data_IF_449718867685
#
_entry.id   IF_449718867685
#
_cell.length_a   1.000
_cell.length_b   1.000
_cell.length_c   1.000
_cell.angle_alpha   90.00
_cell.angle_beta   90.00
_cell.angle_gamma   90.00
#
_symmetry.space_group_name_H-M   'P 1'
#
loop_
_entity.id
_entity.type
_entity.pdbx_description
1 polymer ?
#
# COMPACT_ATOMS: atom_id res chain seq x y z
N UNK A 1 -12.51 -29.84 -23.37
CA UNK A 1 -11.55 -30.25 -22.57
C UNK A 1 -10.91 -32.16 -22.87
N UNK A 2 -11.77 -32.86 -23.43
CA UNK A 2 -10.69 -33.96 -23.61
C UNK A 2 -9.69 -34.46 -24.57
N UNK A 3 -9.23 -33.45 -25.25
CA UNK A 3 -8.35 -33.26 -26.12
C UNK A 3 -6.74 -32.82 -25.33
N UNK A 4 -7.14 -32.10 -24.23
CA UNK A 4 -5.93 -31.42 -23.27
C UNK A 4 -4.92 -32.72 -22.05
N UNK A 5 -6.19 -33.71 -22.00
CA UNK A 5 -6.08 -34.67 -20.75
C UNK A 5 -5.00 -36.06 -21.70
N UNK A 6 -5.32 -35.79 -22.80
CA UNK A 6 -4.14 -36.87 -24.08
C UNK A 6 -2.97 -36.14 -23.92
N UNK A 7 -2.76 -34.89 -23.84
CA UNK A 7 -1.28 -34.30 -23.72
C UNK A 7 -0.51 -34.78 -22.93
N UNK A 8 1.07 -35.39 -22.90
CA UNK A 8 1.95 -35.32 -22.16
C UNK A 8 2.15 -34.41 -21.35
N UNK A 9 2.72 -35.02 -20.02
CA UNK A 9 2.46 -34.18 -18.92
C UNK A 9 3.49 -32.75 -19.03
N UNK A 10 4.64 -32.54 -19.69
CA UNK A 10 5.53 -31.72 -19.71
C UNK A 10 4.66 -30.66 -21.01
N UNK A 11 3.54 -30.79 -21.84
CA UNK A 11 3.05 -30.46 -22.75
C UNK A 11 1.98 -29.69 -21.64
N UNK A 12 1.14 -30.56 -21.19
CA UNK A 12 0.01 -30.31 -19.73
C UNK A 12 1.03 -28.70 -18.80
N UNK A 13 2.31 -28.66 -18.75
CA UNK A 13 2.70 -27.97 -17.38
C UNK A 13 3.31 -26.92 -18.41
N UNK A 14 3.57 -26.78 -19.71
CA UNK A 14 3.60 -25.52 -20.58
C UNK A 14 2.22 -24.92 -20.65
N UNK A 15 1.30 -25.47 -20.73
CA UNK A 15 -0.23 -24.79 -21.24
C UNK A 15 -0.03 -23.81 -19.43
N UNK A 16 0.26 -24.76 -18.40
CA UNK A 16 0.04 -23.78 -17.37
C UNK A 16 0.47 -22.42 -16.72
N UNK A 17 2.31 -22.82 -17.47
CA UNK A 17 3.06 -21.97 -17.80
C UNK A 17 2.74 -20.41 -18.53
N UNK A 18 1.78 -20.98 -19.58
CA UNK A 18 1.37 -20.01 -20.34
C UNK A 18 -0.18 -19.38 -19.87
N UNK A 19 -0.64 -19.55 -18.97
CA UNK A 19 -1.43 -19.26 -18.64
C UNK A 19 -1.22 -17.22 -17.41
N UNK A 20 -2.54 -16.64 -17.82
CA UNK A 20 -2.24 -15.27 -17.53
C UNK A 20 -1.62 -14.74 -15.82
N UNK A 21 -2.35 -16.12 -14.79
CA UNK A 21 -2.47 -15.20 -13.95
C UNK A 21 -2.44 -16.71 -12.60
N UNK A 22 -2.17 -16.02 -11.45
CA UNK A 22 -2.22 -17.49 -10.77
C UNK A 22 -3.72 -18.10 -9.99
N UNK A 23 -4.79 -17.26 -10.32
CA UNK A 23 -5.78 -17.95 -10.25
C UNK A 23 -6.31 -18.57 -11.40
N UNK A 24 -5.75 -18.41 -12.61
CA UNK A 24 -6.08 -19.07 -13.86
C UNK A 24 -5.69 -21.05 -13.89
N UNK A 25 -3.81 -20.35 -13.06
CA UNK A 25 -3.67 -22.00 -13.40
C UNK A 25 -4.12 -22.81 -11.55
N UNK A 26 -3.90 -22.30 -10.75
CA UNK A 26 -5.34 -22.65 -9.80
C UNK A 26 -6.69 -23.57 -10.03
N UNK A 27 -7.45 -22.59 -10.57
CA UNK A 27 -8.54 -23.36 -11.60
C UNK A 27 -8.77 -24.27 -12.65
N UNK A 28 -7.31 -23.96 -13.43
CA UNK A 28 -7.57 -25.16 -14.40
C UNK A 28 -6.96 -26.78 -13.95
N UNK A 29 -5.87 -26.48 -12.90
CA UNK A 29 -5.63 -27.66 -12.28
C UNK A 29 -7.00 -28.39 -11.16
N UNK A 30 -7.84 -27.36 -10.78
CA UNK A 30 -9.01 -27.93 -10.16
C UNK A 30 -10.16 -28.15 -10.86
N UNK A 31 -9.63 -28.65 -12.81
CA UNK A 31 -10.83 -28.66 -13.51
C UNK A 31 -10.92 -30.43 -13.41
N UNK A 32 -10.15 -31.23 -13.08
CA UNK A 32 -10.10 -32.62 -12.51
C UNK A 32 -9.12 -33.14 -12.48
N UNK A 33 -8.90 -34.54 -11.78
CA UNK A 33 -8.19 -34.97 -11.22
C UNK A 33 -6.95 -35.29 -11.91
N UNK A 34 -6.97 -35.63 -13.18
CA UNK A 34 -5.65 -35.53 -13.99
C UNK A 34 -4.66 -34.29 -13.79
N UNK A 35 -5.59 -33.25 -14.43
CA UNK A 35 -4.81 -32.10 -14.61
C UNK A 35 -4.18 -31.43 -12.74
N UNK A 36 -4.86 -31.68 -11.97
CA UNK A 36 -4.74 -31.78 -10.63
C UNK A 36 -3.13 -32.41 -10.19
N UNK A 37 -3.05 -33.92 -10.57
CA UNK A 37 -2.02 -34.28 -10.26
C UNK A 37 -0.93 -34.11 -10.98
N UNK A 38 -0.95 -33.39 -12.21
CA UNK A 38 0.47 -32.75 -13.10
C UNK A 38 0.83 -31.67 -12.28
N UNK A 39 0.04 -31.18 -11.49
CA UNK A 39 -0.07 -29.26 -11.01
C UNK A 39 0.63 -29.65 -9.49
N UNK A 40 -0.09 -30.65 -8.59
CA UNK A 40 0.46 -30.97 -7.66
C UNK A 40 1.46 -30.83 -6.91
N UNK A 41 2.61 -31.66 -7.92
CA UNK A 41 3.99 -31.53 -7.56
C UNK A 41 4.28 -30.44 -6.82
N UNK A 42 5.20 -30.54 -5.90
CA UNK A 42 5.89 -29.12 -5.66
C UNK A 42 6.68 -28.33 -6.27
N UNK A 43 7.44 -29.33 -7.26
CA UNK A 43 8.29 -28.83 -8.33
C UNK A 43 7.21 -28.36 -9.37
N UNK A 44 6.45 -28.80 -9.92
CA UNK A 44 5.75 -28.32 -11.10
C UNK A 44 4.90 -27.43 -10.79
N UNK A 45 4.62 -26.99 -8.94
CA UNK A 45 3.29 -25.50 -8.87
C UNK A 45 4.58 -24.53 -9.01
N UNK A 46 5.97 -24.53 -8.56
CA UNK A 46 6.67 -23.73 -8.56
C UNK A 46 7.18 -23.52 -10.07
N UNK A 47 7.55 -24.37 -10.82
CA UNK A 47 7.92 -23.91 -12.18
C UNK A 47 6.58 -22.87 -12.76
N UNK A 48 5.30 -23.53 -12.92
CA UNK A 48 4.48 -22.90 -13.15
C UNK A 48 4.22 -21.35 -12.64
N UNK A 49 4.19 -21.11 -10.99
CA UNK A 49 3.99 -19.82 -10.26
C UNK A 49 5.14 -19.05 -10.76
N UNK A 50 6.14 -19.66 -10.66
CA UNK A 50 7.43 -18.70 -11.05
C UNK A 50 6.96 -18.20 -12.86
N UNK A 51 7.10 -19.14 -13.99
CA UNK A 51 6.57 -18.85 -14.92
C UNK A 51 5.72 -17.44 -15.30
N UNK A 52 4.72 -17.25 -14.54
CA UNK A 52 3.15 -16.51 -14.42
C UNK A 52 3.62 -15.51 -13.64
N UNK A 53 4.63 -15.47 -12.26
CA UNK A 53 4.72 -14.25 -12.30
C UNK A 53 6.03 -13.26 -12.71
N UNK A 54 6.93 -14.31 -13.29
CA UNK A 54 7.49 -13.30 -13.89
C UNK A 54 7.03 -12.40 -15.18
N UNK A 55 6.12 -12.80 -16.06
CA UNK A 55 5.54 -12.11 -17.21
C UNK A 55 4.19 -11.30 -16.67
N UNK A 56 3.50 -11.73 -15.98
CA UNK A 56 2.35 -10.82 -15.38
C UNK A 56 2.76 -9.48 -14.48
N UNK A 57 2.44 -8.28 -15.52
CA UNK A 57 2.43 -6.49 -15.02
C UNK A 57 2.32 -6.80 -13.55
N UNK A 58 0.95 -7.50 -13.31
CA UNK A 58 0.25 -7.21 -12.29
C UNK A 58 1.43 -7.31 -10.93
N UNK A 59 2.37 -8.69 -11.16
CA UNK A 59 3.52 -8.86 -10.38
C UNK A 59 4.81 -8.47 -10.34
N UNK A 60 4.91 -6.97 -11.52
CA UNK A 60 6.31 -6.69 -11.37
C UNK A 60 7.16 -6.36 -10.42
N UNK A 61 6.31 -5.80 -9.30
CA UNK A 61 6.72 -5.09 -7.93
C UNK A 61 7.30 -6.52 -7.07
N UNK A 62 6.62 -7.32 -7.30
CA UNK A 62 6.76 -8.60 -5.60
C UNK A 62 7.87 -9.25 -5.40
N UNK A 63 8.29 -9.27 -6.71
CA UNK A 63 9.98 -9.60 -6.17
C UNK A 63 10.67 -8.76 -4.92
N UNK A 64 10.93 -7.41 -5.37
CA UNK A 64 10.93 -6.33 -4.92
C UNK A 64 10.45 -6.08 -3.68
N UNK A 65 9.47 -6.44 -3.28
CA UNK A 65 8.47 -6.43 -2.26
C UNK A 65 8.84 -7.40 -1.30
N UNK A 66 8.99 -8.71 -1.84
CA UNK A 66 8.93 -9.86 -1.00
C UNK A 66 10.73 -9.48 -0.47
N UNK A 67 11.72 -8.84 -0.98
CA UNK A 67 12.47 -8.75 -0.39
C UNK A 67 12.36 -7.74 0.69
N UNK A 68 11.90 -6.78 0.53
CA UNK A 68 11.78 -6.10 1.94
C UNK A 68 10.84 -6.01 2.52
N UNK A 69 9.69 -6.89 2.38
CA UNK A 69 8.96 -7.82 4.07
C UNK A 69 9.69 -8.62 4.33
N UNK A 70 10.44 -9.59 3.98
CA UNK A 70 11.11 -10.38 4.81
C UNK A 70 12.64 -9.51 5.42
N UNK A 71 13.43 -8.62 4.82
CA UNK A 71 13.84 -7.73 5.99
C UNK A 71 13.13 -7.11 7.24
N UNK A 72 12.16 -6.90 6.71
CA UNK A 72 10.88 -6.46 8.04
C UNK A 72 10.48 -7.35 8.67
N UNK A 73 10.07 -8.51 8.62
CA UNK A 73 9.92 -9.86 9.23
C UNK A 73 11.32 -10.04 10.12
N UNK A 74 12.49 -10.11 9.26
CA UNK A 74 13.17 -10.79 10.48
C UNK A 74 13.83 -9.42 11.32
N UNK A 75 13.98 -8.13 10.95
CA UNK A 75 13.77 -7.31 11.77
C UNK A 75 12.49 -6.99 13.30
N UNK A 76 11.46 -7.50 12.33
CA UNK A 76 10.72 -7.57 13.77
C UNK A 76 10.94 -8.72 14.63
N UNK A 77 11.16 -9.81 14.02
CA UNK A 77 11.32 -11.14 15.34
C UNK A 77 12.93 -10.43 16.00
N UNK A 78 13.75 -9.73 15.84
CA UNK A 78 15.10 -9.60 16.13
C UNK A 78 14.59 -8.47 16.96
N UNK A 79 14.13 -7.34 16.73
CA UNK A 79 13.89 -6.24 17.71
C UNK A 79 12.66 -6.27 18.37
N UNK A 80 11.61 -6.66 17.78
CA UNK A 80 10.21 -6.62 18.73
C UNK A 80 10.43 -7.21 19.66
N UNK A 81 9.91 -8.49 19.02
CA UNK A 81 9.92 -9.95 19.66
C UNK A 81 10.69 -10.62 20.35
N UNK A 82 12.28 -10.35 20.42
CA UNK A 82 12.83 -10.10 21.46
C UNK A 82 13.05 -9.22 22.17
N UNK A 83 13.30 -9.59 23.99
CA UNK A 83 13.21 -9.12 25.21
C UNK A 83 14.34 -7.88 25.44
N UNK A 84 15.37 -7.55 24.05
CA UNK A 84 15.78 -6.45 24.52
C UNK A 84 16.74 -6.43 22.90
N UNK A 85 16.29 -5.39 22.31
CA UNK A 85 16.78 -4.05 20.94
C UNK A 85 18.08 -4.19 21.76
N UNK A 86 18.45 -4.56 20.97
CA UNK A 86 20.40 -4.06 21.07
C UNK A 86 20.50 -2.64 20.27
N UNK A 87 19.81 -1.79 21.69
CA UNK A 87 20.50 -0.61 20.74
C UNK A 87 21.66 0.12 20.33
N UNK A 88 22.44 -0.72 19.67
CA UNK A 88 23.63 -0.86 18.94
C UNK A 88 23.41 -0.34 17.74
N UNK A 89 23.89 0.78 17.03
CA UNK A 89 23.54 1.53 15.54
C UNK A 89 24.41 0.72 15.10
N UNK A 90 25.82 0.41 14.77
CA UNK A 90 26.33 -1.01 13.96
C UNK A 90 25.80 -1.99 13.95
N UNK A 91 25.00 -2.42 15.09
CA UNK A 91 24.08 -3.96 14.75
C UNK A 91 22.85 -4.14 13.30
N UNK A 92 22.44 -2.34 14.33
CA UNK A 92 21.29 -2.25 12.54
C UNK A 92 21.57 -1.83 11.37
N UNK A 93 23.01 -1.28 11.20
CA UNK A 93 23.37 -0.94 10.08
C UNK A 93 23.84 -2.05 9.26
N UNK A 94 24.76 -3.43 10.20
CA UNK A 94 24.94 -4.20 9.72
C UNK A 94 24.05 -5.43 9.38
N UNK A 95 23.29 -5.32 9.76
CA UNK A 95 21.93 -6.10 9.74
C UNK A 95 21.13 -5.71 7.93
N UNK A 96 20.60 -4.58 7.78
CA UNK A 96 20.13 -3.88 6.44
C UNK A 96 21.27 -3.93 5.48
N UNK A 97 22.58 -3.74 5.79
CA UNK A 97 23.88 -3.81 4.91
C UNK A 97 23.74 -4.96 4.13
N UNK A 98 23.49 -6.75 5.19
CA UNK A 98 23.56 -7.90 4.65
C UNK A 98 22.41 -8.05 3.94
N UNK A 99 21.26 -7.13 3.54
CA UNK A 99 20.23 -7.63 3.31
C UNK A 99 20.07 -6.99 1.90
N UNK A 100 20.27 -5.25 1.79
CA UNK A 100 20.60 -4.31 0.77
C UNK A 100 21.87 -5.03 -0.09
N UNK A 101 22.56 -5.95 0.47
CA UNK A 101 23.39 -6.40 -0.52
C UNK A 101 23.08 -7.75 -0.63
N UNK A 102 22.21 -8.05 -1.58
CA UNK A 102 22.09 -9.62 -1.91
C UNK A 102 23.05 -10.32 -2.04
N UNK A 103 23.37 -11.28 -1.65
CA UNK A 103 24.27 -12.50 -2.52
C UNK A 103 23.98 -12.84 -4.06
N UNK A 104 25.04 -12.47 -5.07
CA UNK A 104 25.40 -13.24 -6.08
C UNK A 104 24.42 -13.06 -6.76
N UNK A 105 23.68 -12.73 -7.99
CA UNK A 105 22.96 -12.74 -9.23
C UNK A 105 22.50 -13.89 -9.10
N UNK A 106 21.95 -15.22 -8.80
CA UNK A 106 21.55 -16.25 -8.97
C UNK A 106 20.03 -16.42 -9.49
N UNK A 107 20.42 -16.56 -10.85
CA UNK A 107 19.03 -15.46 -12.03
C UNK A 107 17.23 -16.44 -11.14
N UNK A 108 17.54 -17.49 -9.97
CA UNK A 108 16.17 -18.35 -10.10
C UNK A 108 15.94 -17.59 -8.88
N UNK A 109 14.54 -16.54 -8.54
CA UNK A 109 13.67 -16.17 -7.50
C UNK A 109 13.51 -17.38 -6.48
N UNK A 110 13.88 -16.97 -5.12
CA UNK A 110 13.67 -18.15 -4.34
C UNK A 110 12.03 -18.88 -3.89
N UNK A 111 11.75 -20.00 -3.95
CA UNK A 111 11.14 -20.70 -3.80
C UNK A 111 10.17 -19.86 -2.50
N UNK A 112 10.65 -19.22 -1.56
CA UNK A 112 9.62 -18.99 -0.73
C UNK A 112 9.46 -17.38 -0.91
N UNK A 113 10.00 -16.76 -1.55
CA UNK A 113 9.37 -15.35 -2.79
C UNK A 113 7.91 -15.97 -3.33
N UNK A 114 8.24 -16.77 -4.03
CA UNK A 114 7.08 -17.45 -4.98
C UNK A 114 5.69 -18.08 -4.17
N UNK A 115 6.04 -18.45 -3.21
CA UNK A 115 4.76 -18.98 -2.14
C UNK A 115 4.29 -17.21 -1.18
N UNK A 116 5.15 -16.52 -0.83
CA UNK A 116 5.15 -15.05 -0.42
C UNK A 116 4.08 -14.48 -1.21
N UNK A 117 4.48 -14.37 -2.74
CA UNK A 117 3.47 -13.58 -3.68
C UNK A 117 2.55 -14.41 -4.01
N UNK A 118 2.05 -15.62 -4.30
CA UNK A 118 0.67 -16.54 -4.52
C UNK A 118 0.08 -16.28 -3.09
N UNK A 119 0.96 -15.82 -1.53
CA UNK A 119 -0.43 -15.98 -0.52
C UNK A 119 -0.59 -14.31 -0.75
N UNK A 120 0.44 -13.63 -0.84
CA UNK A 120 0.04 -11.74 -1.32
C UNK A 120 -0.77 -11.87 -2.21
N UNK A 121 -1.45 -12.05 -3.52
CA UNK A 121 -2.22 -12.19 -4.34
C UNK A 121 -3.16 -12.57 -4.01
N UNK A 122 -3.53 -13.69 -3.06
CA UNK A 122 -4.84 -13.91 -2.33
C UNK A 122 -5.51 -13.57 -1.39
N UNK A 123 -4.43 -12.94 -0.41
CA UNK A 123 -4.07 -12.16 0.64
C UNK A 123 -5.32 -10.54 0.36
N UNK A 124 -3.90 -9.77 -0.54
CA UNK A 124 -4.73 -8.51 -1.26
C UNK A 124 -6.29 -8.41 -1.77
N UNK A 125 -6.71 -9.58 -2.07
CA UNK A 125 -8.22 -9.73 -2.26
C UNK A 125 -8.99 -8.90 -1.59
N UNK A 126 -8.49 -9.66 -0.25
CA UNK A 126 -9.67 -8.79 0.86
C UNK A 126 -9.68 -7.58 1.00
N UNK A 127 -9.18 -6.67 0.70
CA UNK A 127 -8.80 -5.19 0.54
C UNK A 127 -9.61 -5.28 -0.86
N UNK A 128 -9.85 -5.63 -1.85
CA UNK A 128 -10.30 -5.38 -3.37
C UNK A 128 -11.35 -5.91 -3.09
N UNK A 129 -12.25 -6.78 -2.20
CA UNK A 129 -13.77 -7.64 -2.19
C UNK A 129 -14.25 -6.35 -0.87
N UNK A 130 -12.97 -5.72 -0.37
CA UNK A 130 -13.83 -4.15 0.34
C UNK A 130 -14.04 -2.98 -0.49
N UNK A 131 -13.17 -2.45 -1.30
CA UNK A 131 -13.34 -1.95 -2.37
C UNK A 131 -14.81 -1.89 -2.54
N UNK A 132 -14.99 -2.79 -3.59
CA UNK A 132 -16.36 -3.70 -3.96
C UNK A 132 -17.52 -3.82 -3.45
N UNK A 133 -17.77 -4.17 -1.88
CA UNK A 133 -18.86 -4.26 -1.29
C UNK A 133 -19.66 -2.66 -1.09
N UNK A 134 -20.60 -3.13 -1.06
CA UNK A 134 -22.01 -2.13 -1.14
C UNK A 134 -21.79 -0.93 -0.34
N UNK A 135 -21.73 -1.41 1.29
CA UNK A 135 -21.58 -0.93 2.49
C UNK A 135 -20.33 -0.14 2.51
N UNK A 136 -19.18 -0.67 2.08
CA UNK A 136 -18.23 -0.24 2.73
C UNK A 136 -17.38 0.98 1.32
N UNK A 137 -18.18 0.74 -0.31
CA UNK A 137 -18.17 1.52 -0.88
C UNK A 137 -19.20 3.11 -0.65
N UNK A 138 -20.30 2.87 -0.40
CA UNK A 138 -21.08 4.31 -0.16
C UNK A 138 -20.73 5.03 1.14
N UNK A 139 -19.97 4.27 1.97
CA UNK A 139 -19.30 4.92 3.31
C UNK A 139 -18.03 5.64 2.77
N UNK A 140 -17.24 4.79 1.87
CA UNK A 140 -16.18 5.55 1.40
C UNK A 140 -16.33 6.99 0.54
N UNK A 141 -17.82 6.86 -0.51
CA UNK A 141 -18.35 7.88 -1.36
C UNK A 141 -18.74 9.34 -0.27
N UNK A 142 -19.06 8.43 0.56
CA UNK A 142 -19.89 9.59 1.89
C UNK A 142 -18.72 10.50 2.78
N UNK A 143 -17.79 9.30 2.80
CA UNK A 143 -16.66 9.89 3.74
C UNK A 143 -16.14 10.97 3.53
N UNK A 144 -15.62 12.31 4.27
CA UNK A 144 -14.93 13.34 4.30
C UNK A 144 -13.80 13.43 3.43
N UNK A 145 -13.26 14.19 2.47
CA UNK A 145 -12.56 13.59 1.66
C UNK A 145 -11.13 14.54 2.49
N UNK A 146 -9.87 14.24 2.80
CA UNK A 146 -8.65 15.17 3.00
C UNK A 146 -8.21 16.44 1.82
N UNK A 147 -8.19 17.37 1.90
CA UNK A 147 -7.94 18.21 1.02
C UNK A 147 -6.66 18.94 1.70
N UNK A 148 -5.51 17.72 1.38
CA UNK A 148 -4.09 18.85 1.93
C UNK A 148 -4.10 20.03 1.82
N UNK A 149 -4.45 20.43 0.60
CA UNK A 149 -4.32 21.28 -0.23
C UNK A 149 -4.96 22.56 -0.23
N UNK A 150 -6.24 22.95 0.55
CA UNK A 150 -6.82 23.90 0.75
C UNK A 150 -5.98 23.96 2.38
N UNK A 151 -5.76 25.61 3.13
CA UNK A 151 -5.76 25.64 4.25
C UNK A 151 -6.73 24.98 5.13
N UNK A 152 -6.15 24.47 6.23
CA UNK A 152 -7.10 23.96 7.26
C UNK A 152 -8.35 24.53 7.26
N UNK A 153 -9.04 24.32 6.86
CA UNK A 153 -10.56 24.62 7.49
C UNK A 153 -11.21 23.84 8.30
N UNK A 154 -11.16 24.72 9.48
CA UNK A 154 -11.61 24.06 10.88
C UNK A 154 -12.54 23.20 10.67
N UNK A 155 -13.38 22.73 9.95
CA UNK A 155 -14.84 22.25 9.83
C UNK A 155 -14.34 20.81 9.58
N UNK A 156 -13.10 21.06 8.79
CA UNK A 156 -13.08 19.36 7.41
C UNK A 156 -12.14 18.22 9.02
N UNK A 157 -11.90 18.75 9.58
CA UNK A 157 -10.58 18.02 10.88
C UNK A 157 -12.47 17.50 11.78
N UNK A 158 -12.84 18.57 12.00
CA UNK A 158 -14.27 18.25 12.94
C UNK A 158 -15.44 16.97 12.09
N UNK A 159 -15.68 17.19 10.66
CA UNK A 159 -16.29 16.97 10.03
C UNK A 159 -15.56 14.88 9.67
N UNK A 160 -14.36 14.98 9.74
CA UNK A 160 -13.53 14.00 9.69
C UNK A 160 -13.67 12.55 10.83
N UNK A 161 -13.45 13.64 12.16
CA UNK A 161 -13.78 12.96 13.10
C UNK A 161 -14.77 12.14 13.79
N UNK A 162 -16.26 13.14 13.33
CA UNK A 162 -17.43 13.18 13.74
C UNK A 162 -18.22 11.99 12.24
N UNK A 163 -17.50 11.17 11.84
CA UNK A 163 -17.59 10.31 10.58
C UNK A 163 -18.17 9.07 11.75
N UNK A 164 -18.88 8.61 11.52
CA UNK A 164 -19.42 6.90 12.12
C UNK A 164 -18.42 6.27 11.98
N UNK A 165 -18.61 4.90 12.68
CA UNK A 165 -17.44 3.58 12.71
C UNK A 165 -17.71 2.37 11.54
N UNK A 166 -17.04 2.32 10.79
CA UNK A 166 -17.38 1.47 9.43
C UNK A 166 -17.59 0.67 10.19
N UNK A 167 -18.91 0.22 9.26
CA UNK A 167 -19.49 -1.29 9.61
C UNK A 167 -18.82 -2.49 9.07
N UNK A 168 -18.95 -3.33 9.11
CA UNK A 168 -18.60 -5.19 8.60
C UNK A 168 -19.15 -4.97 7.34
N UNK A 169 -18.31 -6.03 6.32
CA UNK A 169 -18.98 -5.59 4.83
C UNK A 169 -20.29 -6.91 4.48
N UNK A 170 -20.83 -5.91 4.01
CA UNK A 170 -22.36 -6.58 3.61
C UNK A 170 -22.27 -8.15 3.01
N UNK A 171 -21.07 -8.66 2.91
CA UNK A 171 -20.65 -9.41 2.10
C UNK A 171 -21.26 -10.18 0.29
N UNK A 172 -21.48 -8.58 -0.23
CA UNK A 172 -21.84 -8.72 -1.63
C UNK A 172 -21.24 -8.11 -2.28
N UNK A 173 -21.51 -7.22 -3.97
CA UNK A 173 -20.58 -6.88 -4.56
C UNK A 173 -21.35 -5.75 -5.04
N UNK A 174 -20.87 -4.36 -5.59
CA UNK A 174 -21.59 -3.35 -5.47
C UNK A 174 -21.80 -3.97 -7.08
N UNK A 175 -23.15 -2.51 -7.28
CA UNK A 175 -23.89 -2.32 -8.84
C UNK A 175 -22.67 -2.57 -9.48
N UNK A 176 -21.94 -1.89 -9.66
CA UNK A 176 -20.82 -1.19 -11.03
C UNK A 176 -20.37 -2.93 -10.95
N UNK A 177 -20.15 -3.46 -10.24
CA UNK A 177 -18.69 -4.61 -10.20
C UNK A 177 -19.70 -5.35 -10.74
N UNK A 178 -21.29 -5.72 -10.53
CA UNK A 178 -21.78 -6.67 -11.30
C UNK A 178 -22.10 -6.51 -12.72
N UNK A 179 -21.88 -5.46 -13.25
CA UNK A 179 -21.91 -5.13 -14.98
C UNK A 179 -20.54 -5.49 -15.49
N UNK A 180 -19.71 -5.83 -14.55
CA UNK A 180 -18.38 -6.05 -15.40
C UNK A 180 -18.54 -7.61 -15.93
N UNK A 181 -17.84 -7.94 -17.39
CA UNK A 181 -17.59 -9.16 -17.24
C UNK A 181 -16.83 -9.89 -16.67
N UNK A 182 -16.69 -10.92 -16.26
CA UNK A 182 -15.54 -12.00 -15.48
C UNK A 182 -13.97 -11.29 -15.73
N UNK A 183 -13.70 -10.73 -17.66
CA UNK A 183 -12.29 -10.59 -17.56
C UNK A 183 -12.61 -9.14 -17.18
N UNK A 184 -12.97 -8.23 -17.30
CA UNK A 184 -12.85 -6.76 -16.78
C UNK A 184 -13.05 -6.85 -14.71
N UNK A 185 -13.74 -7.85 -14.20
CA UNK A 185 -13.52 -8.18 -13.13
C UNK A 185 -11.71 -8.88 -12.49
N UNK A 186 -11.30 -9.50 -13.57
CA UNK A 186 -9.80 -10.00 -13.43
C UNK A 186 -9.01 -9.05 -13.39
N UNK A 187 -9.15 -8.23 -14.78
CA UNK A 187 -8.39 -6.94 -14.88
C UNK A 187 -8.09 -5.87 -13.77
N UNK A 188 -9.15 -5.72 -13.09
CA UNK A 188 -9.69 -4.77 -11.94
C UNK A 188 -8.54 -5.06 -11.05
N UNK A 189 -9.02 -6.05 -10.15
CA UNK A 189 -8.40 -6.84 -9.37
C UNK A 189 -6.70 -6.80 -9.77
N UNK A 190 -6.22 -6.79 -11.10
CA UNK A 190 -4.39 -6.63 -11.44
C UNK A 190 -4.00 -5.79 -10.99
N UNK A 191 -4.81 -4.76 -11.22
CA UNK A 191 -4.63 -2.78 -11.15
C UNK A 191 -4.39 -2.73 -9.87
N UNK A 192 -5.56 -3.36 -9.29
CA UNK A 192 -5.85 -2.83 -7.81
C UNK A 192 -4.77 -2.96 -6.81
N UNK A 193 -4.52 -4.60 -6.94
CA UNK A 193 -3.07 -5.21 -6.62
C UNK A 193 -1.90 -4.69 -6.85
N UNK A 194 -1.71 -4.47 -8.12
CA UNK A 194 -0.27 -3.67 -8.37
C UNK A 194 -0.48 -2.22 -8.42
N UNK A 195 -1.10 -1.63 -8.14
CA UNK A 195 -1.06 0.42 -6.85
C UNK A 195 -0.88 -0.33 -5.80
N UNK A 196 -1.28 -1.50 -4.75
CA UNK A 196 -1.33 -1.40 -3.90
C UNK A 196 0.23 -2.22 -3.12
N UNK A 197 0.41 -2.85 -4.30
CA UNK A 197 2.02 -3.40 -3.82
C UNK A 197 3.18 -2.61 -3.96
N UNK A 198 2.41 -1.53 -5.23
CA UNK A 198 3.57 -0.40 -5.42
C UNK A 198 3.76 0.62 -4.64
N UNK A 199 2.83 0.60 -4.07
CA UNK A 199 2.71 1.59 -2.76
C UNK A 199 3.26 1.12 -1.44
N UNK A 200 3.01 -0.19 -1.46
CA UNK A 200 3.49 -0.55 -0.86
C UNK A 200 5.53 -0.73 -0.25
N UNK A 201 5.70 -0.99 -1.42
CA UNK A 201 7.14 -0.93 -1.49
C UNK A 201 7.74 0.61 -1.22
N UNK A 202 7.00 1.51 -1.63
CA UNK A 202 7.16 3.34 -1.21
C UNK A 202 7.26 2.79 0.40
N UNK A 203 6.08 2.67 1.30
CA UNK A 203 5.79 2.71 2.97
C UNK A 203 7.49 1.35 3.12
N UNK A 204 7.63 0.49 3.00
CA UNK A 204 9.10 -0.44 3.01
C UNK A 204 9.82 0.40 3.03
N UNK A 205 10.34 1.36 2.04
CA UNK A 205 11.41 2.11 1.52
C UNK A 205 12.03 3.41 2.69
N UNK A 206 10.46 4.22 3.05
CA UNK A 206 10.41 4.88 4.49
C UNK A 206 10.55 4.11 5.64
N UNK A 207 10.41 3.30 5.77
CA UNK A 207 10.31 2.72 7.18
C UNK A 207 11.87 2.01 6.87
N UNK A 208 12.38 1.50 5.96
CA UNK A 208 14.03 1.40 5.75
C UNK A 208 14.85 2.29 6.04
N UNK A 209 14.68 3.70 5.63
CA UNK A 209 15.21 4.65 5.95
C UNK A 209 15.32 5.22 7.07
N UNK A 210 14.27 5.23 7.81
CA UNK A 210 13.62 5.67 8.87
C UNK A 210 13.96 4.78 10.28
N UNK A 211 14.28 3.05 9.57
CA UNK A 211 15.32 2.14 11.18
C UNK A 211 16.87 1.88 10.57
N UNK A 212 17.36 2.94 9.36
CA UNK A 212 18.94 2.42 9.81
C UNK A 212 19.60 3.92 10.13
N UNK A 213 20.81 3.78 10.33
CA UNK A 213 21.78 4.70 11.10
C UNK A 213 22.48 5.22 10.36
N UNK A 214 22.47 6.85 10.15
CA UNK A 214 23.32 7.80 8.72
C UNK A 214 24.09 8.27 9.84
N UNK A 215 25.66 8.31 9.54
CA UNK A 215 26.93 9.39 9.94
C UNK A 215 26.64 10.63 9.79
N UNK A 216 25.61 11.27 9.09
CA UNK A 216 25.28 12.51 8.98
C UNK A 216 23.94 12.67 8.55
N UNK A 217 23.17 14.38 9.14
CA UNK A 217 22.23 14.35 8.60
C UNK A 217 21.81 14.22 7.06
N UNK A 218 23.26 14.89 6.57
CA UNK A 218 23.38 14.99 4.92
C UNK A 218 22.85 13.89 4.03
N UNK A 219 23.31 12.41 4.71
CA UNK A 219 23.41 11.36 4.19
C UNK A 219 22.01 10.92 4.53
N UNK A 220 20.95 11.12 5.33
CA UNK A 220 19.98 10.71 5.69
C UNK A 220 18.74 11.44 5.02
N UNK A 221 19.15 13.01 4.57
CA UNK A 221 18.68 13.60 3.84
C UNK A 221 18.18 13.40 2.55
N UNK A 222 19.35 12.92 1.73
CA UNK A 222 19.77 12.21 0.67
C UNK A 222 18.96 10.63 0.40
N UNK A 223 19.16 9.81 1.53
CA UNK A 223 18.30 8.36 1.23
C UNK A 223 16.43 8.83 1.71
N UNK A 224 16.55 9.92 2.22
CA UNK A 224 15.01 10.08 2.48
C UNK A 224 14.91 10.88 1.32
N UNK A 225 15.55 11.79 0.75
CA UNK A 225 14.87 12.27 -0.92
C UNK A 225 14.92 11.33 -1.69
N UNK A 226 15.91 10.77 -2.13
CA UNK A 226 15.74 9.32 -3.32
C UNK A 226 14.30 8.79 -2.52
N UNK A 227 14.13 8.65 -1.42
CA UNK A 227 12.64 7.48 -0.96
C UNK A 227 11.73 8.51 -1.39
N UNK A 228 11.45 9.65 -1.06
CA UNK A 228 10.29 10.76 -1.49
C UNK A 228 10.06 10.96 -3.29
N UNK A 229 11.59 11.04 -4.00
CA UNK A 229 11.40 11.06 -5.22
C UNK A 229 10.83 9.78 -6.22
N UNK A 230 11.31 8.58 -5.33
CA UNK A 230 11.01 7.46 -5.61
C UNK A 230 8.86 7.27 -5.95
N UNK A 231 8.02 8.46 -4.98
CA UNK A 231 7.17 8.70 -4.48
C UNK A 231 6.73 9.63 -5.70
N UNK A 232 7.07 10.40 -5.74
CA UNK A 232 6.65 11.94 -6.44
C UNK A 232 6.92 12.01 -7.96
N UNK A 233 7.94 11.17 -8.17
CA UNK A 233 8.68 11.75 -9.63
C UNK A 233 8.66 10.34 -10.38
N UNK A 234 7.96 9.81 -11.11
CA UNK A 234 8.08 8.58 -11.88
C UNK A 234 7.71 9.41 -13.51
N UNK A 235 8.63 9.35 -14.43
CA UNK A 235 8.06 9.47 -15.70
C UNK A 235 7.73 8.56 -17.10
N UNK A 236 8.35 7.55 -16.30
CA UNK A 236 8.39 6.69 -17.06
C UNK A 236 6.84 5.48 -16.86
N UNK A 237 6.14 5.83 -15.95
CA UNK A 237 4.71 5.59 -14.51
C UNK A 237 3.79 6.21 -15.97
N UNK A 238 2.72 5.35 -16.53
CA UNK A 238 1.50 5.60 -17.41
C UNK A 238 0.35 6.33 -16.41
N UNK A 239 -0.34 7.41 -16.72
CA UNK A 239 -1.11 8.42 -15.88
C UNK A 239 -2.29 7.49 -15.40
N UNK A 240 -2.79 6.54 -15.96
CA UNK A 240 -3.83 5.72 -15.25
C UNK A 240 -3.18 4.49 -14.29
N UNK A 241 -1.86 4.65 -14.27
CA UNK A 241 -1.14 3.80 -13.01
C UNK A 241 -0.89 4.80 -12.10
N UNK A 242 -0.61 6.01 -12.33
CA UNK A 242 -0.98 6.83 -11.27
C UNK A 242 -1.94 7.25 -10.53
N UNK A 243 -3.27 7.30 -11.12
CA UNK A 243 -4.54 7.50 -11.00
C UNK A 243 -4.88 5.98 -9.83
N UNK A 244 -4.48 4.99 -10.49
CA UNK A 244 -4.68 3.59 -9.59
C UNK A 244 -3.99 3.71 -8.24
N UNK A 245 -2.94 3.68 -7.89
CA UNK A 245 -2.16 4.38 -6.91
C UNK A 245 -2.85 5.52 -5.79
N UNK A 246 -3.27 6.61 -6.59
CA UNK A 246 -4.20 7.98 -5.53
C UNK A 246 -5.34 6.90 -5.35
N UNK A 247 -5.96 6.23 -6.18
CA UNK A 247 -7.33 5.98 -5.59
C UNK A 247 -7.33 4.88 -4.42
N UNK A 248 -6.01 3.85 -4.36
CA UNK A 248 -5.89 2.98 -3.58
C UNK A 248 -5.13 3.70 -2.35
N UNK A 249 -4.55 4.58 -1.91
CA UNK A 249 -3.82 5.32 -1.40
C UNK A 249 -5.08 6.15 -0.69
N UNK A 250 -5.93 6.50 -1.08
CA UNK A 250 -7.10 7.27 -0.59
C UNK A 250 -7.86 6.03 0.03
N UNK A 251 -8.19 4.91 -0.71
CA UNK A 251 -8.86 4.20 -0.14
C UNK A 251 -7.95 3.10 1.09
N UNK A 252 -7.40 3.17 1.02
CA UNK A 252 -6.89 1.79 1.77
C UNK A 252 -6.23 2.48 3.11
N UNK A 253 -5.09 3.73 2.95
CA UNK A 253 -4.29 4.32 3.75
C UNK A 253 -5.38 5.48 4.36
N UNK A 254 -6.24 5.85 3.47
CA UNK A 254 -6.81 7.05 4.04
C UNK A 254 -7.88 7.31 5.06
N UNK A 255 -8.98 5.92 3.78
CA UNK A 255 -10.01 6.32 4.58
C UNK A 255 -10.05 4.70 5.42
N UNK A 256 -9.53 3.45 5.25
CA UNK A 256 -9.74 2.41 5.99
C UNK A 256 -8.39 2.57 7.19
N UNK A 257 -7.39 3.52 6.86
CA UNK A 257 -6.60 3.12 8.06
C UNK A 257 -7.48 3.86 8.94
N UNK A 258 -7.76 5.52 8.65
CA UNK A 258 -8.70 6.45 9.63
C UNK A 258 -9.59 5.46 10.44
N UNK A 259 -10.67 4.71 9.82
CA UNK A 259 -11.74 4.26 10.24
C UNK A 259 -10.80 3.32 11.65
N UNK A 260 -9.78 2.18 11.19
CA UNK A 260 -9.43 1.64 12.20
C UNK A 260 -8.58 2.43 13.19
N UNK A 261 -8.01 3.58 12.84
CA UNK A 261 -7.79 4.64 14.19
C UNK A 261 -8.35 5.69 14.25
N UNK A 262 -10.06 5.35 14.53
CA UNK A 262 -11.03 6.47 15.11
C UNK A 262 -10.40 7.26 16.27
N UNK A 263 -10.94 8.72 16.04
CA UNK A 263 -10.64 9.16 17.36
C UNK A 263 -11.46 9.04 18.75
N UNK A 264 -12.39 8.67 18.72
CA UNK A 264 -12.75 7.64 19.77
C UNK A 264 -11.91 6.76 20.60
N UNK A 265 -10.77 6.53 19.73
CA UNK A 265 -10.09 5.24 20.42
C UNK A 265 -8.27 5.92 20.24
N UNK A 266 -8.73 7.67 19.91
CA UNK A 266 -7.14 8.22 19.95
C UNK A 266 -6.71 8.01 21.73
N UNK A 267 -7.31 8.22 22.85
CA UNK A 267 -6.59 8.31 23.63
C UNK A 267 -6.20 6.51 24.34
N UNK A 268 -6.48 5.50 23.66
CA UNK A 268 -6.62 4.49 23.92
C UNK A 268 -5.20 4.04 23.20
N UNK A 269 -4.93 4.69 22.03
CA UNK A 269 -3.57 4.38 21.19
C UNK A 269 -2.66 5.05 21.98
N UNK A 270 -2.82 6.59 22.61
CA UNK A 270 -1.69 6.65 23.37
C UNK A 270 -1.25 6.20 24.87
N UNK A 271 -2.25 5.31 25.40
CA UNK A 271 -1.78 4.57 26.52
C UNK A 271 -0.79 3.40 25.91
N UNK A 272 0.31 3.82 26.83
CA UNK A 272 1.23 3.10 25.94
C UNK A 272 2.14 3.41 25.53
N UNK A 273 2.87 4.42 24.81
CA UNK A 273 3.71 5.40 23.75
C UNK A 273 4.40 6.25 25.18
N UNK A 274 4.43 5.83 26.14
CA UNK A 274 5.21 6.59 26.92
C UNK A 274 5.72 7.85 26.79
N UNK A 275 7.08 8.14 26.53
CA UNK A 275 7.32 9.72 26.70
C UNK A 275 7.16 10.18 25.03
N UNK A 276 6.47 9.52 24.03
CA UNK A 276 6.58 9.67 22.67
C UNK A 276 4.74 9.89 22.65
N UNK A 277 4.18 10.24 23.65
CA UNK A 277 2.64 10.32 23.99
C UNK A 277 3.03 12.19 24.08
N UNK A 278 3.91 12.45 24.46
CA UNK A 278 3.99 13.86 24.51
C UNK A 278 3.91 14.58 23.16
N UNK A 279 4.60 13.59 21.97
CA UNK A 279 4.76 14.58 20.69
C UNK A 279 3.24 14.90 20.07
N UNK A 280 2.61 13.67 20.38
CA UNK A 280 0.80 13.71 20.08
C UNK A 280 0.01 14.86 20.96
N UNK A 281 0.39 15.66 21.89
CA UNK A 281 -0.05 16.49 22.87
C UNK A 281 0.30 17.67 23.08
N UNK A 282 -0.28 18.49 22.07
CA UNK A 282 -0.41 19.86 22.36
C UNK A 282 -1.48 20.58 23.13
N UNK A 283 -1.07 20.75 24.37
CA UNK A 283 -2.01 21.42 25.57
C UNK A 283 -3.17 22.91 24.89
N UNK A 284 -2.31 23.79 23.86
CA UNK A 284 -3.07 24.39 23.13
C UNK A 284 -4.34 24.19 22.06
N UNK A 285 -3.85 22.82 21.50
CA UNK A 285 -4.80 21.90 20.07
C UNK A 285 -5.90 21.89 20.74
N UNK A 286 -6.81 21.71 19.95
CA UNK A 286 -7.64 20.40 20.44
C UNK A 286 -7.90 18.97 20.48
N UNK A 287 -8.85 18.38 20.76
CA UNK A 287 -8.29 16.76 21.08
C UNK A 287 -8.48 15.97 19.47
N UNK A 288 -9.07 16.71 18.39
CA UNK A 288 -9.09 16.44 17.34
C UNK A 288 -7.96 16.79 16.37
N UNK A 289 -7.15 18.18 16.59
CA UNK A 289 -6.06 18.51 16.30
C UNK A 289 -4.67 17.60 16.60
N UNK A 290 -4.72 17.04 17.46
CA UNK A 290 -3.81 16.44 18.50
C UNK A 290 -3.94 14.79 17.54
N UNK A 291 -5.40 14.19 17.65
CA UNK A 291 -5.77 13.40 16.64
C UNK A 291 -5.65 13.21 15.44
N UNK A 292 -5.71 14.60 14.69
CA UNK A 292 -5.17 14.41 12.76
C UNK A 292 -3.92 14.68 12.66
N UNK A 293 -3.23 15.03 13.68
CA UNK A 293 -1.62 15.17 13.69
C UNK A 293 -0.92 13.53 14.10
N UNK A 294 -1.66 12.84 14.98
CA UNK A 294 -1.43 11.50 15.33
C UNK A 294 -1.82 10.79 14.12
N UNK A 295 -3.21 10.94 13.32
CA UNK A 295 -3.29 9.97 12.07
C UNK A 295 -2.22 10.17 10.66
N UNK A 296 -1.84 11.54 10.34
CA UNK A 296 -1.17 11.73 9.86
C UNK A 296 0.48 11.19 10.08
N UNK A 297 0.79 11.11 10.75
CA UNK A 297 1.93 10.09 11.28
C UNK A 297 1.91 8.76 10.35
N UNK A 298 0.65 8.17 11.90
CA UNK A 298 0.59 7.13 11.97
C UNK A 298 0.67 5.78 10.26
N UNK A 299 -0.69 6.87 9.53
CA UNK A 299 -0.97 6.39 8.23
C UNK A 299 0.54 6.01 7.41
N UNK A 300 1.60 6.50 8.21
CA UNK A 300 2.75 5.96 6.85
C UNK A 300 3.24 4.68 7.30
N UNK A 301 3.14 3.84 8.32
CA UNK A 301 3.53 3.07 8.98
C UNK A 301 2.85 1.96 8.39
N UNK A 302 1.58 1.43 8.30
CA UNK A 302 0.65 0.62 7.86
C UNK A 302 1.03 -0.03 6.69
N UNK A 303 1.41 -1.46 6.67
CA UNK A 303 1.49 -2.34 5.84
C UNK A 303 -0.08 -2.49 5.19
N UNK A 304 -0.18 -3.31 3.80
CA UNK A 304 -2.06 -3.34 3.96
C UNK A 304 -2.22 -4.66 4.70
N UNK A 305 -1.64 -5.98 5.23
CA UNK A 305 -1.83 -6.77 6.18
C UNK A 305 -2.25 -6.17 7.68
N UNK A 306 -1.60 -5.18 8.15
CA UNK A 306 -1.74 -4.51 9.02
C UNK A 306 -2.97 -4.01 9.28
N UNK A 307 -3.13 -3.11 8.27
CA UNK A 307 -4.93 -2.93 8.06
C UNK A 307 -5.98 -3.57 8.17
N UNK A 308 -5.67 -4.71 7.45
CA UNK A 308 -6.82 -5.94 7.38
C UNK A 308 -6.64 -6.55 8.63
N UNK A 309 -5.46 -6.46 9.58
CA UNK A 309 -5.60 -7.31 11.20
C UNK A 309 -6.36 -6.20 11.67
N UNK A 310 -6.50 -4.70 11.77
CA UNK A 310 -7.12 -3.67 12.43
C UNK A 310 -8.53 -3.87 11.76
N UNK A 311 -9.17 -4.22 10.95
CA UNK A 311 -10.50 -4.21 10.21
C UNK A 311 -11.15 -4.95 11.26
N UNK A 312 -10.23 -6.24 10.88
CA UNK A 312 -10.77 -7.66 11.86
C UNK A 312 -11.04 -7.41 13.40
N UNK A 313 -10.59 -6.82 13.69
CA UNK A 313 -9.61 -6.73 15.10
C UNK A 313 -11.24 -5.33 15.25
N UNK A 314 -11.66 -4.46 14.92
CA UNK A 314 -12.75 -3.58 14.92
C UNK A 314 -13.72 -3.80 15.01
N UNK A 315 -14.15 -4.90 13.73
CA UNK A 315 -15.59 -5.56 13.43
C UNK A 315 -15.77 -7.20 14.52
N UNK A 316 -14.76 -7.60 14.98
CA UNK A 316 -14.56 -8.56 16.26
C UNK A 316 -14.22 -8.16 17.38
N UNK A 317 -14.59 -6.97 17.95
CA UNK A 317 -14.09 -6.24 18.74
C UNK A 317 -14.09 -7.27 20.44
N UNK A 318 -15.51 -8.20 20.55
CA UNK A 318 -16.34 -8.94 21.49
C UNK A 318 -14.71 -10.16 22.10
N UNK A 319 -14.16 -10.70 20.94
CA UNK A 319 -13.32 -11.70 20.46
C UNK A 319 -12.15 -11.72 20.51
N UNK A 320 -11.25 -10.58 20.76
CA UNK A 320 -9.88 -10.28 20.28
C UNK A 320 -9.87 -9.02 21.29
N UNK A 321 -8.43 -9.57 22.22
CA UNK A 321 -7.53 -8.32 22.54
C UNK A 321 -6.65 -7.28 21.57
N UNK A 322 -6.58 -6.51 21.33
CA UNK A 322 -5.15 -6.16 20.70
C UNK A 322 -4.65 -4.78 21.84
N UNK A 323 -3.35 -5.85 21.69
CA UNK A 323 -2.09 -4.90 21.94
C UNK A 323 -1.71 -3.63 21.55
N UNK A 324 -2.50 -2.74 21.96
CA UNK A 324 -1.81 -1.52 20.86
C UNK A 324 -0.43 -0.77 21.09
N UNK A 325 -0.20 -0.73 22.24
CA UNK A 325 1.33 -0.48 22.24
C UNK A 325 2.05 -1.31 21.99
N UNK A 326 2.21 -2.53 21.50
CA UNK A 326 2.55 -3.67 20.97
C UNK A 326 2.49 -3.77 19.47
N UNK A 327 1.28 -3.71 18.93
CA UNK A 327 1.06 -3.21 17.54
C UNK A 327 1.83 -2.04 16.76
N UNK A 328 1.74 -0.90 17.55
CA UNK A 328 2.28 0.46 17.27
C UNK A 328 4.17 0.17 17.16
N UNK A 329 4.36 -0.76 18.40
CA UNK A 329 6.07 -1.11 18.07
C UNK A 329 6.08 -1.73 16.85
N UNK A 330 5.08 -2.97 16.67
CA UNK A 330 5.60 -3.44 15.39
C UNK A 330 5.95 -2.95 13.86
N UNK A 331 4.54 -2.12 13.85
CA UNK A 331 4.54 -1.27 12.74
C UNK A 331 5.96 -0.07 12.87
N UNK A 332 6.51 -0.15 13.69
CA UNK A 332 8.12 0.68 13.65
C UNK A 332 7.94 2.16 13.77
N UNK A 333 6.88 2.55 14.51
CA UNK A 333 6.71 4.14 14.67
C UNK A 333 7.35 4.05 15.61
N UNK A 334 8.55 3.39 16.80
CA UNK A 334 9.36 3.79 17.44
C UNK A 334 10.54 3.77 17.12
N UNK A 335 10.90 3.24 16.10
CA UNK A 335 12.49 3.40 15.55
C UNK A 335 13.25 4.70 14.95
N UNK A 336 12.01 5.58 15.56
CA UNK A 336 12.94 6.86 14.81
C UNK A 336 13.75 7.81 15.62
N UNK A 337 13.88 7.40 16.85
CA UNK A 337 14.68 7.94 17.40
C UNK A 337 15.93 7.94 18.01
N UNK A 338 16.76 6.87 17.20
CA UNK A 338 17.88 6.49 17.08
C UNK A 338 19.05 6.66 15.82
N UNK A 339 18.72 7.58 14.93
CA UNK A 339 19.39 7.43 13.40
C UNK A 339 20.79 7.91 13.08
N UNK A 340 20.85 9.64 13.89
CA UNK A 340 22.30 9.83 13.96
C UNK A 340 23.12 9.71 14.73
N UNK A 341 24.69 9.68 14.46
CA UNK A 341 25.83 10.35 14.80
C UNK A 341 25.50 11.81 15.84
N UNK A 342 24.89 11.67 16.92
CA UNK A 342 25.12 13.40 17.17
C UNK A 342 26.75 13.61 17.98
N UNK A 343 27.33 13.65 16.92
CA UNK A 343 28.68 14.91 17.09
C UNK A 343 28.26 16.05 18.25
N UNK A 344 27.61 16.24 19.68
CA UNK A 344 27.75 17.37 19.79
C UNK A 344 26.64 18.77 20.00
N UNK A 345 26.58 18.75 19.20
CA UNK A 345 25.52 19.70 18.39
C UNK A 345 23.75 18.93 19.14
N UNK A 346 23.25 19.58 19.89
CA UNK A 346 21.57 19.36 19.91
C UNK A 346 20.72 18.94 18.82
N UNK A 347 20.34 17.68 19.50
CA UNK A 347 19.21 16.88 18.27
C UNK A 347 18.59 18.03 17.57
N UNK A 348 18.95 17.59 16.42
CA UNK A 348 18.27 18.79 15.24
C UNK A 348 16.87 17.60 14.57
N UNK A 349 15.61 18.56 14.57
CA UNK A 349 14.63 17.45 14.24
C UNK A 349 15.09 17.31 12.65
N UNK A 350 15.19 16.24 12.31
CA UNK A 350 14.73 15.82 10.65
C UNK A 350 13.52 15.51 10.53
N UNK A 351 12.75 16.29 9.41
CA UNK A 351 11.63 15.91 9.00
C UNK A 351 11.62 14.48 8.40
N UNK A 352 10.93 13.21 9.16
CA UNK A 352 11.15 12.24 8.87
C UNK A 352 9.65 11.72 7.65
N UNK A 353 9.04 12.88 8.05
CA UNK A 353 7.57 12.55 7.42
C UNK A 353 7.29 12.69 5.86
N UNK A 354 6.31 12.21 5.17
CA UNK A 354 6.17 11.95 4.08
C UNK A 354 4.81 11.71 4.16
N UNK A 355 3.58 12.34 3.52
CA UNK A 355 1.98 12.60 3.84
C UNK A 355 1.90 11.51 2.75
N UNK A 356 0.60 10.71 3.03
CA UNK A 356 0.49 9.36 1.98
C UNK A 356 0.25 10.15 0.60
N UNK A 357 -0.84 10.99 0.56
CA UNK A 357 -1.17 12.13 -0.04
C UNK A 357 0.12 13.09 -1.25
N UNK A 358 1.28 12.69 -1.07
CA UNK A 358 2.33 13.08 -1.60
C UNK A 358 2.36 12.10 -2.94
N UNK A 359 1.87 11.47 -3.21
CA UNK A 359 1.54 10.22 -4.74
C UNK A 359 0.85 11.29 -5.87
N UNK A 360 0.30 12.45 -5.49
CA UNK A 360 -0.50 13.10 -6.35
C UNK A 360 0.22 13.88 -7.17
N UNK A 361 1.74 14.26 -6.60
CA UNK A 361 2.89 14.76 -6.76
C UNK A 361 3.38 14.37 -8.23
N UNK A 362 3.06 13.01 -8.35
CA UNK A 362 4.06 11.92 -9.64
C UNK A 362 2.32 12.22 -10.86
N UNK A 363 1.22 12.82 -10.38
CA UNK A 363 0.36 12.46 -11.55
C UNK A 363 0.51 13.79 -12.39
N UNK A 364 1.08 15.28 -11.21
CA UNK A 364 1.08 16.56 -11.32
C UNK A 364 2.42 17.09 -12.58
N UNK A 365 3.18 15.58 -12.32
CA UNK A 365 4.31 16.25 -13.22
C UNK A 365 4.20 15.31 -14.69
N UNK A 366 3.14 14.57 -14.72
CA UNK A 366 2.66 13.79 -16.14
C UNK A 366 2.49 14.11 -17.31
N UNK A 367 1.87 15.84 -17.62
CA UNK A 367 1.61 16.16 -18.08
C UNK A 367 2.54 17.87 -18.72
N UNK A 368 3.70 17.74 -18.39
CA UNK A 368 4.52 18.86 -18.06
C UNK A 368 4.90 18.85 -19.77
N UNK A 369 4.52 17.93 -20.63
CA UNK A 369 5.21 18.07 -22.15
C UNK A 369 3.99 18.65 -22.73
N UNK A 370 2.24 18.76 -22.27
CA UNK A 370 1.19 18.65 -22.95
C UNK A 370 0.88 20.68 -22.34
N UNK A 371 1.33 20.57 -20.92
CA UNK A 371 1.24 22.09 -20.11
C UNK A 371 1.97 22.15 -19.36
N UNK A 372 1.76 23.27 -19.19
CA UNK A 372 3.09 24.19 -17.66
C UNK A 372 2.78 22.86 -16.31
N UNK A 373 3.04 23.03 -15.28
CA UNK A 373 2.99 21.76 -13.94
C UNK A 373 1.95 22.51 -13.40
N UNK A 374 2.33 24.47 -13.34
CA UNK A 374 1.68 25.09 -12.37
C UNK A 374 -0.05 25.18 -12.75
N UNK A 375 0.15 25.06 -14.14
CA UNK A 375 -1.59 25.09 -14.72
C UNK A 375 -2.10 23.85 -14.51
N UNK A 376 -1.26 22.80 -14.48
CA UNK A 376 -2.29 21.73 -14.67
C UNK A 376 -2.25 21.05 -13.09
N UNK A 377 -1.63 21.48 -12.72
CA UNK A 377 -1.60 21.34 -10.80
C UNK A 377 -2.90 22.26 -10.37
N UNK A 378 -2.97 23.12 -11.08
CA UNK A 378 -4.38 24.07 -10.27
C UNK A 378 -6.03 23.18 -10.79
N UNK A 379 -5.76 22.64 -12.13
CA UNK A 379 -6.87 21.90 -12.92
C UNK A 379 -7.38 20.76 -11.95
N UNK A 380 -5.59 20.04 -11.71
CA UNK A 380 -6.00 18.61 -10.75
C UNK A 380 -6.50 19.32 -9.31
N UNK A 381 -6.26 19.62 -8.75
CA UNK A 381 -7.08 20.36 -7.69
C UNK A 381 -8.59 20.44 -7.73
N UNK A 382 -8.68 21.41 -8.73
CA UNK A 382 -9.97 22.20 -8.94
C UNK A 382 -11.06 20.95 -8.92
N UNK A 383 -10.30 19.77 -10.02
CA UNK A 383 -10.70 18.67 -10.34
C UNK A 383 -10.85 17.58 -9.30
N UNK A 384 -9.79 17.67 -8.50
CA UNK A 384 -9.73 16.49 -7.43
C UNK A 384 -11.34 17.06 -5.98
N UNK A 385 -11.34 18.18 -5.86
CA UNK A 385 -12.10 18.92 -4.75
C UNK A 385 -13.74 18.06 -5.25
N UNK A 386 -14.05 19.43 -6.74
CA UNK A 386 -15.08 18.99 -7.20
C UNK A 386 -16.13 18.25 -7.81
N UNK A 387 -15.14 17.50 -8.30
CA UNK A 387 -15.73 16.65 -9.78
C UNK A 387 -15.27 14.93 -9.13
N UNK A 388 -13.90 14.95 -8.61
CA UNK A 388 -13.52 13.49 -8.27
C UNK A 388 -14.71 12.89 -7.59
N UNK A 389 -14.88 13.14 -5.94
CA UNK A 389 -15.78 12.64 -5.47
C UNK A 389 -17.22 11.83 -5.95
N UNK A 390 -17.89 12.28 -7.56
CA UNK A 390 -18.74 12.42 -7.48
C UNK A 390 -18.61 11.71 -9.09
N UNK A 391 -17.11 11.73 -10.21
CA UNK A 391 -16.85 10.87 -10.89
C UNK A 391 -15.93 9.94 -11.03
N UNK A 392 -15.30 9.79 -10.11
CA UNK A 392 -14.37 9.07 -10.05
C UNK A 392 -13.85 8.41 -8.97
N UNK A 393 -13.65 8.70 -7.67
CA UNK A 393 -13.88 8.10 -5.98
C UNK A 393 -14.62 6.95 -6.74
N UNK A 394 -14.20 5.56 -5.70
CA UNK A 394 -14.74 4.20 -5.68
C UNK A 394 -15.15 3.76 -7.30
N UNK A 395 -14.74 4.47 -8.01
CA UNK A 395 -14.81 3.61 -9.14
C UNK A 395 -13.76 3.69 -10.49
N UNK A 396 -12.78 3.93 -9.81
CA UNK A 396 -10.95 3.69 -10.75
C UNK A 396 -11.23 2.86 -11.28
N UNK A 397 -11.06 1.51 -10.62
CA UNK A 397 -10.96 0.53 -10.63
C UNK A 397 -11.76 -0.53 -11.69
N UNK A 398 -13.08 0.18 -12.16
CA UNK A 398 -14.28 -0.49 -12.51
C UNK A 398 -14.07 0.50 -14.11
N UNK A 399 -13.31 1.32 -14.82
CA UNK A 399 -13.25 1.82 -15.55
C UNK A 399 -12.08 1.67 -15.87
N UNK A 400 -11.88 2.16 -17.63
CA UNK A 400 -10.72 1.83 -18.10
C UNK A 400 -9.56 3.00 -19.61
N UNK A 401 -9.58 3.96 -18.37
CA UNK A 401 -9.35 5.36 -19.14
C UNK A 401 -8.15 5.04 -19.57
N UNK A 402 -7.99 5.52 -20.98
CA UNK A 402 -6.74 6.29 -21.27
C UNK A 402 -5.92 7.22 -20.61
N UNK A 403 -4.66 7.63 -21.13
CA UNK A 403 -4.13 8.83 -20.60
C UNK A 403 -4.85 9.88 -21.30
N UNK A 404 -5.12 10.43 -22.72
CA UNK A 404 -5.63 10.97 -23.30
C UNK A 404 -7.07 11.56 -22.69
N UNK A 405 -8.04 10.31 -22.20
CA UNK A 405 -8.71 10.68 -21.48
C UNK A 405 -9.13 10.32 -20.26
N UNK A 406 -8.35 10.42 -19.12
CA UNK A 406 -7.62 10.94 -18.40
C UNK A 406 -7.29 12.82 -18.26
N UNK A 407 -6.52 12.96 -19.01
CA UNK A 407 -6.08 14.60 -19.65
C UNK A 407 -7.22 15.20 -19.96
N UNK A 408 -8.13 14.46 -20.78
CA UNK A 408 -9.74 15.26 -20.64
C UNK A 408 -10.60 15.29 -19.57
N UNK A 409 -10.59 14.33 -18.90
CA UNK A 409 -11.60 14.36 -17.94
C UNK A 409 -11.06 15.35 -16.56
N UNK A 410 -9.67 15.27 -16.19
CA UNK A 410 -8.75 16.40 -15.33
C UNK A 410 -9.53 17.94 -16.01
N UNK A 411 -8.75 18.00 -17.39
CA UNK A 411 -8.77 19.41 -17.57
C UNK A 411 -9.79 20.01 -18.21
N UNK A 412 -10.54 18.92 -18.96
CA UNK A 412 -11.62 19.36 -19.38
C UNK A 412 -11.67 20.10 -21.39
N UNK A 413 -10.19 19.47 -21.46
CA UNK A 413 -9.75 19.65 -22.81
C UNK A 413 -8.70 18.20 -23.54
N UNK A 414 -9.35 18.13 -24.55
CA UNK A 414 -8.51 17.32 -25.38
C UNK A 414 -7.25 17.62 -25.75
N UNK A 415 -6.68 16.87 -25.77
CA UNK A 415 -4.77 17.12 -26.50
C UNK A 415 -5.07 16.76 -27.65
N UNK A 416 -4.60 18.12 -28.16
CA UNK A 416 -4.06 18.52 -29.77
C UNK A 416 -2.68 17.97 -30.01
N UNK A 417 -2.98 16.45 -30.92
CA UNK A 417 -1.90 15.96 -31.67
C UNK A 417 -1.57 16.56 -32.50
#
# INVERSE_FOLDING_TARGET
MGWVLNLPTELIIRIFESLDDIDDALHFARCCKDLHCVFDPLSARFKIFRSIIARASHHENDIELSQRVNLYGRFSQDFYESRRIPSNPTHRKSLVSRYLNPLDSSEDVPAEFIWDIVCRWQGMRVLYDLYCDPAVNEAYLASTFPNIQTPPIPDHSEAMASEPALLPPAGSVCPAFVKMSQRERQKSYQRFYKAVTRHWISVESLWLVRTQFFPSEAEFDEAFERTRDAWTHNPTRPAPEKIDIIEVVDFVWGFLGRKAFHVSSFPEWREGLGSIAYDYRDPHETEFDNWEYFLSDILQHPRPPHLIELLLWMWNSSGWRLNRSGFLRRLGLLDAEERIDNDESGSTYIGSWLETATVEEDLESSFTHVQDVDTFTSQWKEYRSERWPREARARVFFRNLTTEELFTQITGKEILS
#
